data_IF_384900350648
#
_entry.id   IF_384900350648
#
_cell.length_a   1.000
_cell.length_b   1.000
_cell.length_c   1.000
_cell.angle_alpha   90.00
_cell.angle_beta   90.00
_cell.angle_gamma   90.00
#
_symmetry.space_group_name_H-M   'P 1'
#
loop_
_entity.id
_entity.type
_entity.pdbx_description
1 polymer ?
#
# COMPACT_ATOMS: atom_id res chain seq x y z
N UNK A 1 21.86 -2.65 -1.94
CA UNK A 1 21.29 -1.79 -3.60
C UNK A 1 20.05 -1.69 -3.87
N UNK A 2 18.99 -2.90 -3.45
CA UNK A 2 17.50 -2.54 -3.98
C UNK A 2 16.66 -2.14 -3.45
N UNK A 3 16.94 -2.54 -1.47
CA UNK A 3 16.45 -1.70 -0.62
C UNK A 3 16.64 -0.48 -0.40
N UNK A 4 17.68 0.12 -0.89
CA UNK A 4 17.49 1.26 -1.17
C UNK A 4 16.97 2.24 -2.49
N UNK A 5 16.81 1.19 -3.54
CA UNK A 5 16.12 2.12 -4.74
C UNK A 5 14.82 1.64 -4.20
N UNK A 6 13.90 1.19 -3.70
CA UNK A 6 12.64 0.87 -2.56
C UNK A 6 12.30 2.41 -1.90
N UNK A 7 13.18 2.55 -1.09
CA UNK A 7 13.19 3.55 -0.01
C UNK A 7 12.93 4.95 -0.64
N UNK A 8 13.72 4.85 -2.14
CA UNK A 8 13.79 6.42 -2.45
C UNK A 8 13.01 5.99 -3.40
N UNK A 9 11.92 5.15 -4.34
CA UNK A 9 10.65 5.41 -4.53
C UNK A 9 9.78 5.53 -3.91
N UNK A 10 9.77 5.62 -2.96
CA UNK A 10 8.66 6.24 -1.34
C UNK A 10 9.31 7.34 -1.21
N UNK A 11 10.16 8.15 -0.90
CA UNK A 11 10.15 9.14 -0.56
C UNK A 11 9.56 10.28 -1.20
N UNK A 12 9.04 10.24 -2.88
CA UNK A 12 8.69 11.31 -3.39
C UNK A 12 6.69 11.75 -2.47
N UNK A 13 6.34 9.89 -2.55
CA UNK A 13 4.93 9.48 -1.32
C UNK A 13 5.03 9.70 0.14
N UNK A 14 6.27 9.96 0.90
CA UNK A 14 6.08 10.43 2.48
C UNK A 14 6.57 12.17 2.18
N UNK A 15 6.45 12.77 0.86
CA UNK A 15 6.87 14.38 0.91
C UNK A 15 5.51 14.54 0.90
N UNK A 16 4.81 13.90 0.14
CA UNK A 16 3.16 14.47 -0.48
C UNK A 16 2.43 13.85 0.53
N UNK A 17 2.74 12.98 1.61
CA UNK A 17 1.75 12.79 3.05
C UNK A 17 1.44 14.03 4.09
N UNK A 18 2.46 14.91 3.75
CA UNK A 18 3.06 16.22 4.84
C UNK A 18 2.12 17.42 4.42
N UNK A 19 1.53 17.22 3.09
CA UNK A 19 0.67 18.42 2.31
C UNK A 19 -0.63 17.51 1.95
N UNK A 20 -1.07 16.12 2.02
CA UNK A 20 -2.28 15.66 2.31
C UNK A 20 -3.42 16.13 3.16
N UNK A 21 -3.75 16.95 3.35
CA UNK A 21 -4.79 17.75 4.39
C UNK A 21 -6.29 17.02 4.49
N UNK A 22 -6.66 16.50 2.98
CA UNK A 22 -8.04 16.17 2.58
C UNK A 22 -7.95 14.48 2.63
N UNK A 23 -8.90 13.80 3.40
CA UNK A 23 -9.15 12.43 2.66
C UNK A 23 -9.06 11.87 1.64
N UNK A 24 -9.47 12.43 0.69
CA UNK A 24 -9.34 12.29 -0.72
C UNK A 24 -8.05 12.81 -1.26
N UNK A 25 -7.14 13.53 -0.82
CA UNK A 25 -5.74 13.67 -1.05
C UNK A 25 -5.01 12.22 -0.39
N UNK A 26 -5.37 11.82 0.51
CA UNK A 26 -4.91 10.61 1.19
C UNK A 26 -4.89 9.21 0.42
N UNK A 27 -6.33 9.26 0.00
CA UNK A 27 -6.59 7.93 -1.17
C UNK A 27 -5.69 8.11 -2.14
N UNK A 28 -6.16 9.30 -2.75
CA UNK A 28 -4.97 9.33 -4.33
C UNK A 28 -3.74 9.11 -4.11
N UNK A 29 -2.94 9.24 -2.81
CA UNK A 29 -1.67 8.90 -2.66
C UNK A 29 -1.38 7.53 -2.41
N UNK A 30 -2.18 6.93 -1.56
CA UNK A 30 -2.42 5.24 -1.27
C UNK A 30 -2.66 4.50 -2.89
N UNK A 31 -3.35 5.16 -3.76
CA UNK A 31 -3.91 4.67 -5.08
C UNK A 31 -2.41 4.69 -5.76
N UNK A 32 -1.51 5.84 -5.69
CA UNK A 32 -0.69 6.17 -6.59
C UNK A 32 0.67 5.40 -5.96
N UNK A 33 0.94 5.72 -5.11
CA UNK A 33 2.21 4.91 -4.17
C UNK A 33 2.07 3.14 -4.19
N UNK A 34 0.87 2.51 -4.56
CA UNK A 34 0.74 1.06 -4.47
C UNK A 34 0.48 0.56 -6.27
N UNK A 35 -0.02 1.71 -6.83
CA UNK A 35 0.76 1.29 -8.51
C UNK A 35 2.03 1.82 -8.85
N UNK A 36 2.72 2.64 -8.45
CA UNK A 36 4.38 3.07 -8.22
C UNK A 36 5.46 2.09 -8.73
N UNK A 37 5.84 2.04 -9.90
CA UNK A 37 7.28 1.05 -10.25
C UNK A 37 7.86 1.12 -9.55
N UNK A 38 9.04 0.12 -8.47
CA UNK A 38 10.17 0.34 -7.77
C UNK A 38 9.53 0.14 -6.56
N UNK A 39 8.62 0.81 -6.56
CA UNK A 39 7.48 1.34 -4.93
C UNK A 39 7.27 -0.19 -4.11
N UNK A 40 8.07 -0.68 -3.48
CA UNK A 40 7.49 -2.10 -2.75
C UNK A 40 7.18 -2.10 -1.67
N UNK A 41 8.35 -0.96 -0.71
CA UNK A 41 7.84 -0.81 0.89
C UNK A 41 7.01 0.26 1.19
N UNK A 42 5.56 -0.29 1.93
CA UNK A 42 5.16 1.06 2.14
C UNK A 42 4.82 0.59 3.80
N UNK A 43 5.14 -0.20 4.59
CA UNK A 43 5.26 0.14 6.18
C UNK A 43 5.91 1.66 6.70
N UNK A 44 6.82 2.36 5.82
CA UNK A 44 6.97 3.67 6.38
C UNK A 44 5.49 4.77 6.05
N UNK A 45 4.73 4.22 5.26
CA UNK A 45 3.82 5.45 4.30
C UNK A 45 2.32 4.74 5.08
N UNK A 46 2.12 3.81 5.48
CA UNK A 46 1.28 3.57 6.60
C UNK A 46 1.56 3.88 7.85
N UNK A 47 2.81 4.07 8.34
CA UNK A 47 2.58 4.71 10.04
C UNK A 47 2.84 6.41 9.73
N UNK A 48 2.55 6.99 8.91
CA UNK A 48 2.31 8.26 8.52
C UNK A 48 0.57 8.77 9.21
N UNK A 49 0.51 9.66 10.44
CA UNK A 49 -0.53 10.08 11.11
C UNK A 49 -2.16 10.40 10.03
N UNK A 50 -1.02 10.87 8.90
CA UNK A 50 -2.07 11.80 8.08
C UNK A 50 -2.87 10.09 6.88
N UNK A 51 -2.33 9.07 6.93
CA UNK A 51 -3.22 7.98 6.42
C UNK A 51 -3.43 7.20 7.59
N UNK A 52 -3.24 6.82 9.05
CA UNK A 52 -3.98 6.04 9.77
C UNK A 52 -5.43 7.07 10.28
N UNK A 53 -5.46 8.63 9.90
CA UNK A 53 -6.35 9.17 10.26
C UNK A 53 -7.84 9.05 9.29
N UNK A 54 -7.50 7.90 8.34
CA UNK A 54 -8.64 7.39 8.10
C UNK A 54 -9.29 6.51 8.02
N UNK A 55 -8.80 5.60 9.34
CA UNK A 55 -9.47 4.73 10.63
C UNK A 55 -10.96 5.55 11.09
N UNK A 56 -10.82 6.84 10.91
CA UNK A 56 -12.06 7.20 11.95
C UNK A 56 -13.13 8.23 10.93
N UNK A 57 -12.47 7.80 9.64
CA UNK A 57 -13.09 8.03 8.29
C UNK A 57 -14.45 7.32 7.97
N UNK A 58 -15.06 7.50 6.71
CA UNK A 58 -16.19 6.46 6.28
C UNK A 58 -15.62 5.05 6.04
N UNK A 59 -16.33 4.28 6.01
CA UNK A 59 -16.16 2.91 5.54
C UNK A 59 -15.14 2.74 4.08
N UNK A 60 -15.17 3.37 3.09
CA UNK A 60 -14.64 3.53 2.12
C UNK A 60 -13.04 3.82 2.15
N UNK A 61 -12.91 4.76 3.22
CA UNK A 61 -11.66 5.82 3.95
C UNK A 61 -10.87 4.21 4.76
N UNK A 62 -11.71 3.78 5.76
CA UNK A 62 -11.34 2.62 6.00
C UNK A 62 -11.05 1.84 5.36
N UNK A 63 -11.05 1.39 4.14
CA UNK A 63 -11.10 0.30 3.38
C UNK A 63 -9.91 0.34 2.46
N UNK A 64 -9.61 1.66 2.27
CA UNK A 64 -8.25 2.12 1.61
C UNK A 64 -6.97 2.23 2.65
N UNK A 65 -7.42 2.11 3.40
CA UNK A 65 -6.20 1.80 4.84
C UNK A 65 -5.97 0.44 5.04
N UNK A 66 -7.14 -0.28 5.14
CA UNK A 66 -6.83 -1.77 5.02
C UNK A 66 -6.54 -2.46 3.62
N UNK A 67 -6.61 -1.67 2.95
CA UNK A 67 -5.54 -2.05 0.93
C UNK A 67 -4.24 -1.55 1.65
N UNK A 68 -3.61 -0.64 1.72
CA UNK A 68 -2.47 -0.52 2.22
C UNK A 68 -1.54 -1.00 3.28
N UNK A 69 -2.54 -1.47 4.31
CA UNK A 69 -1.85 -3.05 5.75
C UNK A 69 -1.85 -4.20 4.75
N UNK A 70 -2.52 -4.83 3.74
CA UNK A 70 -2.44 -5.45 3.00
C UNK A 70 -0.90 -5.40 1.85
N UNK A 71 -0.94 -4.49 1.43
CA UNK A 71 0.02 -3.77 1.20
C UNK A 71 1.94 -4.27 1.31
N UNK A 72 1.38 -3.84 2.51
CA UNK A 72 2.73 -3.39 3.78
C UNK A 72 3.00 -5.11 4.45
N UNK A 73 1.92 -5.93 4.65
CA UNK A 73 2.11 -7.15 5.33
C UNK A 73 1.02 -8.26 4.96
N UNK A 74 0.00 -8.23 4.05
CA UNK A 74 -0.91 -9.32 3.45
C UNK A 74 -0.34 -9.53 2.19
N UNK A 75 -1.33 -10.57 1.66
CA UNK A 75 -0.96 -10.87 0.51
C UNK A 75 -2.20 -10.92 -0.48
N UNK A 76 -2.13 -11.09 -1.49
CA UNK A 76 -3.43 -11.41 -2.51
C UNK A 76 -4.55 -12.17 -2.38
N UNK A 77 -4.40 -13.01 -1.87
CA UNK A 77 -5.49 -14.08 -1.04
C UNK A 77 -6.13 -13.11 0.20
N UNK A 78 -5.68 -12.37 0.95
CA UNK A 78 -6.35 -11.37 2.09
C UNK A 78 -7.10 -10.40 0.98
N UNK A 79 -6.29 -10.15 0.22
CA UNK A 79 -7.36 -9.27 -0.75
C UNK A 79 -8.68 -9.94 -1.30
N UNK A 80 -8.42 -10.96 -2.16
CA UNK A 80 -9.30 -11.56 -2.75
C UNK A 80 -10.54 -12.09 -1.36
N UNK A 81 -10.23 -12.30 -0.66
CA UNK A 81 -11.25 -12.89 0.96
C UNK A 81 -11.74 -11.41 1.23
N UNK A 82 -11.58 -9.98 1.11
CA UNK A 82 -12.23 -9.12 1.62
C UNK A 82 -13.18 -8.44 0.76
N UNK A 83 -14.32 -9.05 0.45
CA UNK A 83 -14.73 -7.97 -0.79
C UNK A 83 -15.54 -6.65 -0.63
N UNK A 84 -15.12 -6.03 0.14
CA UNK A 84 -15.26 -4.38 1.13
C UNK A 84 -14.34 -4.03 0.67
N UNK A 85 -13.00 -4.28 -0.17
CA UNK A 85 -11.23 -3.59 -0.47
C UNK A 85 -12.53 -2.82 -1.70
N UNK A 86 -11.78 -1.62 -2.36
CA UNK A 86 -11.21 -0.86 -3.64
C UNK A 86 -10.94 -2.10 -4.71
N UNK A 87 -11.36 -1.70 -6.00
CA UNK A 87 -10.66 -2.29 -7.34
C UNK A 87 -10.03 -2.12 -7.35
N UNK A 88 -8.77 -3.07 -7.40
CA UNK A 88 -7.29 -2.56 -7.74
C UNK A 88 -7.24 -2.64 -9.80
N UNK A 89 -6.03 -1.38 -9.75
CA UNK A 89 -5.69 -1.40 -11.09
C UNK A 89 -5.19 -2.74 -11.41
N UNK A 90 -4.81 -2.72 -13.09
CA UNK A 90 -3.95 -3.97 -13.10
C UNK A 90 -2.22 -3.80 -12.30
N UNK A 91 -1.78 -2.86 -12.62
CA UNK A 91 -0.48 -2.17 -12.31
C UNK A 91 -0.65 -2.51 -10.72
N UNK A 92 -1.57 -2.27 -9.67
CA UNK A 92 -1.65 -2.71 -8.34
C UNK A 92 -1.75 -4.04 -7.96
N UNK A 93 -2.42 -4.92 -9.14
CA UNK A 93 -2.78 -6.13 -8.95
C UNK A 93 -1.52 -6.84 -9.08
N UNK A 94 -0.67 -6.49 -10.27
CA UNK A 94 0.52 -7.16 -10.59
C UNK A 94 1.39 -7.22 -9.34
N UNK A 95 1.32 -5.82 -8.64
CA UNK A 95 2.44 -5.71 -7.55
C UNK A 95 2.27 -6.28 -6.26
N UNK A 96 0.38 -6.63 -5.56
CA UNK A 96 0.36 -7.58 -5.05
C UNK A 96 0.53 -8.86 -4.76
N UNK A 97 0.60 -9.46 -5.99
CA UNK A 97 0.88 -10.92 -6.66
C UNK A 97 2.40 -11.11 -6.01
N UNK A 98 3.17 -9.78 -6.80
CA UNK A 98 4.75 -10.16 -6.91
C UNK A 98 4.95 -9.79 -5.04
N UNK A 99 4.30 -9.31 -4.17
CA UNK A 99 4.61 -9.16 -3.19
C UNK A 99 4.34 -10.81 -2.18
N UNK A 100 3.42 -10.82 -2.70
CA UNK A 100 2.78 -12.03 -2.24
C UNK A 100 3.77 -13.58 -2.37
N UNK A 101 4.20 -13.58 -3.93
CA UNK A 101 5.21 -14.25 -4.05
C UNK A 101 6.26 -14.51 -3.26
N UNK A 102 7.15 -12.98 -3.46
CA UNK A 102 8.12 -12.83 -2.20
C UNK A 102 7.71 -13.43 -0.57
N UNK A 103 6.76 -13.13 -0.33
CA UNK A 103 6.73 -13.75 0.78
C UNK A 103 6.59 -15.13 1.12
N UNK A 104 5.82 -15.75 0.45
CA UNK A 104 5.72 -17.21 -0.03
C UNK A 104 7.41 -17.91 -0.19
N UNK A 105 7.77 -17.26 -1.01
CA UNK A 105 9.60 -18.08 -1.33
C UNK A 105 10.29 -17.66 0.01
N UNK A 106 10.14 -16.59 0.57
CA UNK A 106 10.73 -16.53 2.11
C UNK A 106 10.40 -17.93 2.94
N UNK A 107 8.97 -18.19 3.10
CA UNK A 107 8.91 -19.44 3.89
C UNK A 107 8.97 -20.78 3.54
N UNK A 108 9.02 -21.08 2.37
CA UNK A 108 9.96 -21.95 1.99
C UNK A 108 11.31 -22.43 2.43
N UNK A 109 11.51 -23.35 2.69
CA UNK A 109 13.10 -23.87 3.36
C UNK A 109 13.84 -24.46 2.00
N UNK A 110 14.75 -23.59 1.53
CA UNK A 110 15.81 -23.73 0.56
C UNK A 110 16.89 -24.94 1.30
#
# INVERSE_FOLDING_TARGET
MEQIKALNALEPFLALTKSATSPRAVIDLITRATAAPGTYIFTELLLTPQIQALSTGTPEQAAYLTLLEIFSYGTYIDYTSNPSLPTLSPAQTLKLRQLSFLTLAKILPT
#
